data_IF_497830755475
#
_entry.id   IF_497830755475
#
_cell.length_a   1.000
_cell.length_b   1.000
_cell.length_c   1.000
_cell.angle_alpha   90.00
_cell.angle_beta   90.00
_cell.angle_gamma   90.00
#
_symmetry.space_group_name_H-M   'P 1'
#
loop_
_entity.id
_entity.type
_entity.pdbx_description
1 polymer ?
#
# COMPACT_ATOMS: atom_id res chain seq x y z
N UNK A 1 24.96 -27.01 50.48
CA UNK A 1 25.59 -27.39 48.86
C UNK A 1 23.95 -26.47 47.68
N UNK A 2 23.51 -25.85 48.15
CA UNK A 2 22.68 -25.52 47.14
C UNK A 2 22.63 -24.56 46.58
N UNK A 3 24.26 -23.48 47.12
CA UNK A 3 24.62 -22.41 46.34
C UNK A 3 25.76 -23.03 45.29
N UNK A 4 25.87 -23.95 44.97
CA UNK A 4 26.69 -24.48 43.24
C UNK A 4 25.35 -24.92 42.46
N UNK A 5 24.53 -25.09 43.04
CA UNK A 5 23.17 -25.26 41.87
C UNK A 5 22.74 -24.03 41.38
N UNK A 6 22.72 -23.20 42.20
CA UNK A 6 22.00 -21.67 42.02
C UNK A 6 22.33 -21.43 40.63
N UNK A 7 23.19 -21.46 39.72
CA UNK A 7 23.22 -20.97 38.42
C UNK A 7 22.84 -21.87 37.36
N UNK A 8 22.48 -23.00 37.44
CA UNK A 8 22.32 -24.50 36.44
C UNK A 8 20.45 -24.24 37.23
N UNK A 9 19.70 -23.61 38.58
CA UNK A 9 18.88 -23.45 38.49
C UNK A 9 18.20 -22.37 37.66
N UNK A 10 19.11 -21.15 38.09
CA UNK A 10 18.66 -19.99 37.29
C UNK A 10 18.63 -20.33 35.31
N UNK A 11 19.41 -20.93 34.99
CA UNK A 11 19.43 -21.84 33.33
C UNK A 11 17.99 -22.62 33.49
N UNK A 12 17.89 -23.62 34.38
CA UNK A 12 16.53 -23.92 33.70
C UNK A 12 15.34 -23.55 33.98
N UNK A 13 15.07 -22.74 35.07
CA UNK A 13 13.88 -21.14 34.98
C UNK A 13 14.26 -20.40 33.63
N UNK A 14 15.11 -20.14 33.17
CA UNK A 14 15.18 -19.47 32.08
C UNK A 14 14.55 -20.01 30.71
N UNK A 15 15.26 -21.07 31.27
CA UNK A 15 14.77 -22.07 29.47
C UNK A 15 12.83 -22.36 29.17
N UNK A 16 12.78 -22.88 30.50
CA UNK A 16 11.27 -22.62 30.78
C UNK A 16 10.93 -21.52 30.92
N UNK A 17 10.81 -20.57 31.17
CA UNK A 17 9.96 -19.00 30.65
C UNK A 17 10.77 -18.70 29.93
N UNK A 18 11.75 -18.82 28.95
CA UNK A 18 11.42 -18.65 27.05
C UNK A 18 10.80 -19.70 26.41
N UNK A 19 10.63 -20.85 26.81
CA UNK A 19 9.66 -22.02 26.26
C UNK A 19 8.14 -21.38 26.22
N UNK A 20 7.96 -21.28 27.59
CA UNK A 20 6.54 -20.48 28.10
C UNK A 20 6.31 -19.64 27.25
N UNK A 21 6.97 -18.13 26.93
CA UNK A 21 6.57 -17.06 26.46
C UNK A 21 6.57 -17.45 24.18
N UNK A 22 7.80 -18.56 24.30
CA UNK A 22 7.56 -18.55 22.87
C UNK A 22 6.08 -19.70 22.14
N UNK A 23 5.31 -20.59 23.43
CA UNK A 23 4.08 -20.90 23.43
C UNK A 23 3.23 -19.97 23.15
N UNK A 24 3.39 -18.88 24.12
CA UNK A 24 2.36 -18.02 24.16
C UNK A 24 1.81 -16.78 23.81
N UNK A 25 3.84 -16.26 22.95
CA UNK A 25 4.02 -15.45 22.03
C UNK A 25 3.44 -15.90 20.38
N UNK A 26 2.61 -17.09 20.35
CA UNK A 26 1.86 -17.20 18.98
C UNK A 26 0.43 -16.68 19.54
N UNK A 27 0.41 -15.55 19.74
CA UNK A 27 -1.23 -14.49 19.77
C UNK A 27 -1.88 -15.77 18.15
N UNK A 28 -3.22 -15.58 18.07
CA UNK A 28 -3.40 -16.00 16.88
C UNK A 28 -3.10 -15.46 16.14
N UNK A 29 -2.19 -16.20 14.86
CA UNK A 29 -1.97 -15.55 13.40
C UNK A 29 -3.39 -15.20 12.99
N UNK A 30 -3.32 -14.51 12.61
CA UNK A 30 -4.66 -13.99 11.80
C UNK A 30 -4.11 -14.97 10.41
N UNK A 31 -5.07 -16.29 11.02
CA UNK A 31 -5.13 -17.05 9.66
C UNK A 31 -6.43 -16.36 9.01
N UNK A 32 -6.16 -16.85 7.49
CA UNK A 32 -7.15 -16.23 7.17
C UNK A 32 -8.91 -16.82 7.43
N UNK A 33 -9.85 -16.23 7.09
CA UNK A 33 -10.73 -16.85 7.71
C UNK A 33 -11.04 -17.89 7.30
N UNK A 34 -11.34 -18.46 9.05
CA UNK A 34 -11.78 -19.78 9.01
C UNK A 34 -13.55 -19.86 8.90
N UNK A 35 -13.65 -19.85 7.73
CA UNK A 35 -15.35 -20.02 7.71
C UNK A 35 -15.81 -21.17 8.30
N UNK A 36 -16.50 -20.74 9.53
CA UNK A 36 -17.41 -21.26 10.47
C UNK A 36 -18.32 -22.18 9.22
N UNK A 37 -18.43 -23.51 9.70
CA UNK A 37 -19.60 -24.85 8.96
C UNK A 37 -20.59 -24.21 9.24
N UNK A 38 -21.35 -23.29 9.08
CA UNK A 38 -23.08 -23.74 9.47
C UNK A 38 -23.43 -24.37 8.13
N UNK A 39 -24.07 -25.65 8.22
CA UNK A 39 -24.58 -26.51 7.52
C UNK A 39 -26.15 -25.52 6.91
N UNK A 40 -25.41 -24.69 5.72
CA UNK A 40 -25.82 -24.15 5.06
C UNK A 40 -25.30 -24.00 3.75
N UNK A 41 -25.35 -24.82 2.38
CA UNK A 41 -24.63 -24.84 1.61
C UNK A 41 -24.75 -23.73 0.76
N UNK A 42 -24.18 -22.81 0.72
CA UNK A 42 -24.27 -21.39 -0.34
C UNK A 42 -22.81 -21.74 -1.06
N UNK A 43 -23.35 -22.37 -2.13
CA UNK A 43 -21.71 -22.90 -3.23
C UNK A 43 -21.91 -21.16 -3.48
N UNK A 44 -20.55 -20.84 -2.91
CA UNK A 44 -19.63 -19.67 -3.04
C UNK A 44 -18.77 -20.11 -4.27
N UNK A 45 -18.77 -19.84 -5.46
CA UNK A 45 -17.34 -19.94 -6.56
C UNK A 45 -15.94 -19.87 -5.68
N UNK A 46 -15.43 -20.61 -5.26
CA UNK A 46 -14.03 -20.41 -4.87
C UNK A 46 -13.32 -19.35 -5.95
N UNK A 47 -13.26 -18.36 -6.23
CA UNK A 47 -12.55 -17.06 -6.84
C UNK A 47 -10.88 -17.65 -6.56
N UNK A 48 -9.96 -18.33 -7.18
CA UNK A 48 -8.92 -18.71 -7.09
C UNK A 48 -7.94 -17.14 -6.85
N UNK A 49 -7.20 -17.44 -6.34
CA UNK A 49 -6.44 -16.05 -6.29
C UNK A 49 -6.11 -15.80 -8.04
N UNK A 50 -6.73 -15.46 -8.81
CA UNK A 50 -6.10 -14.81 -10.23
C UNK A 50 -4.71 -14.45 -10.31
N UNK A 51 -3.66 -14.74 -10.87
CA UNK A 51 -2.81 -13.86 -11.18
C UNK A 51 -3.32 -12.64 -11.58
N UNK A 52 -2.40 -11.96 -10.17
CA UNK A 52 -3.55 -10.25 -10.13
C UNK A 52 -2.50 -9.59 -11.52
N UNK A 53 -2.44 -9.95 -12.81
CA UNK A 53 -1.96 -8.88 -13.91
C UNK A 53 -2.98 -7.50 -13.24
N UNK A 54 -1.88 -6.55 -13.60
CA UNK A 54 -2.50 -5.31 -13.27
C UNK A 54 -3.41 -5.04 -14.05
N UNK A 55 -4.84 -4.69 -13.62
CA UNK A 55 -5.93 -4.35 -14.21
C UNK A 55 -5.82 -3.28 -15.88
N UNK A 56 -5.44 -3.60 -17.11
CA UNK A 56 -5.40 -2.96 -18.04
C UNK A 56 -6.56 -2.07 -18.34
N UNK A 57 -6.30 -0.60 -17.79
CA UNK A 57 -7.92 -0.07 -17.41
C UNK A 57 -7.35 0.50 -19.32
N UNK A 58 -8.52 0.72 -19.96
CA UNK A 58 -8.39 0.88 -21.33
C UNK A 58 -8.77 2.53 -21.39
N UNK A 59 -7.22 3.10 -22.01
CA UNK A 59 -6.74 4.38 -22.31
C UNK A 59 -5.68 4.80 -21.29
N UNK A 60 -5.17 4.19 -20.23
CA UNK A 60 -4.53 4.29 -19.42
C UNK A 60 -2.93 3.45 -19.48
N UNK A 61 -2.03 3.68 -20.35
CA UNK A 61 -0.88 3.46 -20.36
C UNK A 61 0.14 3.84 -19.20
N UNK A 62 0.14 2.90 -18.37
CA UNK A 62 1.41 3.12 -16.96
C UNK A 62 2.47 3.11 -17.45
N UNK A 63 3.35 3.73 -18.82
CA UNK A 63 5.06 3.64 -19.37
C UNK A 63 4.91 5.25 -18.56
N UNK A 64 6.41 4.71 -17.92
CA UNK A 64 7.00 5.56 -17.41
C UNK A 64 8.02 6.50 -17.85
N UNK A 65 8.39 6.46 -18.77
CA UNK A 65 9.17 7.45 -20.14
C UNK A 65 9.50 8.13 -20.04
N UNK A 66 7.84 8.91 -20.34
CA UNK A 66 7.62 10.24 -20.51
C UNK A 66 6.54 10.97 -19.31
N UNK A 67 7.33 11.26 -18.41
CA UNK A 67 6.23 12.05 -17.30
C UNK A 67 6.29 13.40 -17.47
N UNK A 68 5.18 14.06 -17.68
CA UNK A 68 5.33 15.85 -17.45
C UNK A 68 4.25 16.25 -16.05
N UNK A 69 5.25 16.89 -15.29
CA UNK A 69 4.94 17.62 -14.43
C UNK A 69 3.92 18.93 -13.79
N UNK A 70 3.33 19.09 -13.91
CA UNK A 70 2.33 20.18 -13.34
C UNK A 70 2.63 21.00 -12.55
N UNK A 71 2.75 23.02 -12.92
CA UNK A 71 3.48 23.98 -11.43
C UNK A 71 2.62 22.47 -10.46
N UNK A 72 1.65 22.66 -10.14
CA UNK A 72 0.77 22.45 -8.80
C UNK A 72 0.99 21.08 -8.47
N UNK A 73 1.39 20.22 -9.40
CA UNK A 73 2.28 18.94 -8.80
C UNK A 73 3.61 18.85 -8.24
N UNK A 74 4.34 19.52 -8.64
CA UNK A 74 5.86 20.15 -8.43
C UNK A 74 5.41 20.63 -7.07
N UNK A 75 4.89 22.00 -6.95
CA UNK A 75 4.67 22.34 -5.52
C UNK A 75 3.75 21.61 -4.33
N UNK A 76 3.39 20.77 -4.97
CA UNK A 76 2.42 19.41 -3.81
C UNK A 76 3.75 18.48 -3.39
N UNK A 77 4.43 18.39 -4.03
CA UNK A 77 5.57 17.09 -4.36
C UNK A 77 6.62 17.84 -2.87
N UNK A 78 7.18 19.12 -3.16
CA UNK A 78 8.24 19.78 -2.38
C UNK A 78 7.51 19.72 -0.99
N UNK A 79 6.04 20.65 -1.12
CA UNK A 79 5.43 20.67 0.71
C UNK A 79 5.32 19.84 0.80
N UNK A 80 5.19 17.86 0.71
CA UNK A 80 5.05 17.34 1.29
C UNK A 80 5.91 15.78 1.25
N UNK A 81 6.89 16.53 0.18
CA UNK A 81 8.08 15.49 0.95
C UNK A 81 8.18 14.57 -0.28
N UNK A 82 7.68 14.64 -1.48
CA UNK A 82 7.27 13.18 -1.78
C UNK A 82 8.23 13.81 -3.21
N UNK A 83 8.72 12.42 -3.68
CA UNK A 83 10.02 12.47 -5.07
C UNK A 83 9.71 12.19 -6.04
N UNK A 84 10.09 12.07 -6.75
CA UNK A 84 9.60 11.86 -8.33
C UNK A 84 9.44 10.18 -8.68
N UNK A 85 10.51 9.78 -7.71
CA UNK A 85 11.06 8.23 -7.67
C UNK A 85 9.59 7.35 -7.73
N UNK A 86 9.36 8.30 -5.98
CA UNK A 86 7.63 7.76 -5.68
C UNK A 86 6.54 7.61 -6.35
N UNK A 87 6.89 8.81 -7.04
CA UNK A 87 5.26 9.01 -7.89
C UNK A 87 5.79 7.81 -9.58
N UNK A 88 6.65 7.55 -9.50
CA UNK A 88 6.86 6.51 -10.70
C UNK A 88 6.71 5.09 -9.82
N UNK A 89 7.41 4.80 -8.53
CA UNK A 89 6.81 3.56 -7.97
C UNK A 89 5.11 3.51 -7.75
N UNK A 90 4.42 4.47 -7.61
CA UNK A 90 3.07 4.62 -7.32
C UNK A 90 2.35 4.12 -9.06
N UNK A 91 2.64 4.69 -9.90
CA UNK A 91 2.63 4.46 -11.32
C UNK A 91 2.28 3.22 -11.51
N UNK A 92 3.78 2.17 -11.12
CA UNK A 92 4.09 1.28 -11.27
C UNK A 92 3.14 0.11 -10.74
N UNK A 93 2.98 0.07 -9.36
CA UNK A 93 2.43 -0.31 -8.25
C UNK A 93 0.98 -0.02 -7.40
N UNK A 94 0.61 1.10 -7.72
CA UNK A 94 0.00 1.76 -6.85
C UNK A 94 -2.22 1.21 -7.61
N UNK A 95 -3.14 1.11 -7.30
CA UNK A 95 -4.36 0.66 -7.83
C UNK A 95 -5.04 1.77 -7.22
N UNK A 96 -5.54 1.78 -9.21
CA UNK A 96 -6.49 2.73 -9.82
C UNK A 96 -7.64 2.71 -8.82
N UNK A 97 -8.13 3.98 -8.66
CA UNK A 97 -9.34 4.05 -7.67
C UNK A 97 -10.48 4.55 -9.03
N UNK A 98 -11.24 3.60 -9.03
CA UNK A 98 -12.25 4.00 -10.52
C UNK A 98 -13.22 4.82 -10.05
N UNK A 99 -13.66 4.38 -8.82
CA UNK A 99 -14.75 5.44 -8.30
C UNK A 99 -14.27 6.81 -8.52
N UNK A 100 -13.01 7.27 -8.80
CA UNK A 100 -12.41 8.64 -8.57
C UNK A 100 -11.90 9.22 -10.04
N UNK A 101 -12.04 7.90 -10.99
CA UNK A 101 -12.19 8.91 -12.49
C UNK A 101 -12.62 9.59 -12.48
N UNK A 102 -12.83 10.89 -13.82
CA UNK A 102 -12.73 12.03 -14.05
C UNK A 102 -12.64 12.15 -15.38
N UNK A 103 -13.67 11.96 -16.01
CA UNK A 103 -13.73 13.03 -17.40
C UNK A 103 -14.02 14.32 -17.27
N UNK A 104 -13.55 15.20 -18.22
CA UNK A 104 -13.84 16.44 -18.54
C UNK A 104 -13.24 16.94 -19.98
N UNK A 105 -13.75 18.32 -20.36
CA UNK A 105 -13.14 18.35 -21.52
C UNK A 105 -11.79 18.62 -21.58
N UNK A 106 -10.88 18.48 -21.15
CA UNK A 106 -9.81 18.51 -21.12
C UNK A 106 -9.62 17.03 -21.33
N UNK A 107 -9.65 15.86 -20.62
CA UNK A 107 -9.76 14.65 -20.72
C UNK A 107 -9.96 13.63 -19.88
N UNK A 108 -9.89 12.89 -20.00
CA UNK A 108 -9.88 11.82 -18.98
C UNK A 108 -8.40 11.79 -17.68
N UNK A 109 -8.50 11.82 -16.32
CA UNK A 109 -7.77 11.61 -15.29
C UNK A 109 -8.00 10.15 -14.51
N UNK A 110 -7.03 9.48 -14.09
CA UNK A 110 -6.62 8.42 -13.43
C UNK A 110 -6.42 8.53 -12.23
N UNK A 111 -7.22 8.48 -10.98
CA UNK A 111 -6.07 8.40 -9.58
C UNK A 111 -5.67 7.15 -9.35
N UNK A 112 -4.26 7.34 -9.05
CA UNK A 112 -3.60 5.77 -8.96
C UNK A 112 -3.05 6.24 -6.92
N UNK A 113 -3.85 5.08 -6.47
CA UNK A 113 -3.19 5.25 -4.63
C UNK A 113 -2.83 4.03 -4.44
N UNK A 114 -1.44 4.41 -3.74
CA UNK A 114 -0.87 3.32 -2.94
C UNK A 114 0.57 3.89 -1.80
N UNK A 115 0.88 2.94 -1.36
CA UNK A 115 1.91 3.20 -0.48
C UNK A 115 3.60 3.34 -0.93
N UNK A 116 3.85 4.84 -0.87
CA UNK A 116 5.37 4.89 -1.33
C UNK A 116 6.45 4.18 -0.29
N UNK A 117 7.59 3.68 -0.80
CA UNK A 117 8.76 3.05 0.20
C UNK A 117 9.17 3.32 1.57
N UNK A 118 8.34 4.92 1.68
CA UNK A 118 8.61 5.90 2.69
C UNK A 118 7.74 5.26 3.86
N UNK A 119 6.35 4.57 3.28
CA UNK A 119 5.14 4.14 3.73
C UNK A 119 3.99 5.55 3.57
N UNK A 120 4.36 6.54 3.15
CA UNK A 120 3.51 7.52 3.08
C UNK A 120 1.84 7.40 1.72
N UNK A 121 0.67 6.96 2.40
CA UNK A 121 -0.33 6.64 1.43
C UNK A 121 -0.99 7.96 0.65
N UNK A 122 -0.36 7.93 -0.62
CA UNK A 122 -0.51 8.89 -1.30
C UNK A 122 -1.43 8.46 -2.85
N UNK A 123 -2.39 9.56 -3.46
CA UNK A 123 -3.06 9.73 -4.58
C UNK A 123 -2.37 10.57 -5.62
N UNK A 124 -1.76 9.53 -6.83
CA UNK A 124 -1.08 10.09 -7.76
C UNK A 124 -2.78 10.90 -8.60
N UNK A 125 -2.45 11.79 -9.03
CA UNK A 125 -3.89 11.71 -10.34
C UNK A 125 -3.02 12.33 -11.60
N UNK A 126 -3.06 10.92 -12.55
CA UNK A 126 -2.29 11.10 -13.67
C UNK A 126 -3.51 11.59 -14.88
N UNK A 127 -2.94 11.89 -15.76
CA UNK A 127 -3.60 12.55 -17.09
C UNK A 127 -2.92 11.95 -18.62
N UNK A 128 -3.30 11.25 -19.43
CA UNK A 128 -2.94 10.75 -20.59
C UNK A 128 -3.13 11.79 -21.82
N UNK A 129 -1.91 12.09 -22.27
CA UNK A 129 -2.05 13.47 -23.32
C UNK A 129 -1.13 12.56 -24.35
N UNK A 130 -1.73 13.16 -25.45
CA UNK A 130 -0.71 13.12 -27.14
C UNK A 130 1.27 12.95 -26.47
N UNK A 131 1.28 13.77 -25.96
CA UNK A 131 3.03 14.21 -25.31
C UNK A 131 3.14 13.32 -24.36
N UNK A 132 2.53 12.62 -23.98
CA UNK A 132 2.94 11.79 -22.37
C UNK A 132 2.21 11.63 -21.45
N UNK A 133 2.51 11.28 -20.11
CA UNK A 133 1.45 11.06 -18.94
C UNK A 133 2.02 12.54 -17.88
N UNK A 134 0.48 13.03 -17.60
CA UNK A 134 0.67 14.16 -17.23
C UNK A 134 0.42 14.20 -15.55
N UNK A 135 1.20 14.49 -14.73
CA UNK A 135 1.07 14.62 -13.63
C UNK A 135 0.35 15.80 -12.84
N UNK A 136 -0.66 15.57 -12.64
CA UNK A 136 -1.84 16.72 -12.35
C UNK A 136 -1.62 17.30 -10.96
N UNK A 137 -1.98 16.52 -9.87
CA UNK A 137 -1.43 16.68 -8.71
C UNK A 137 -1.47 15.36 -7.97
N UNK A 138 -0.33 15.79 -6.88
CA UNK A 138 -0.17 14.49 -5.85
C UNK A 138 -0.69 14.94 -4.41
N UNK A 139 -1.32 13.94 -3.87
CA UNK A 139 -1.80 13.92 -2.32
C UNK A 139 -1.22 12.82 -1.63
N UNK A 140 -1.30 13.42 -0.32
CA UNK A 140 -0.34 12.83 0.64
C UNK A 140 -2.16 12.39 1.15
N UNK A 141 -3.03 11.07 1.91
CA UNK A 141 -3.93 10.84 2.51
C UNK A 141 -4.01 10.49 3.82
N UNK A 142 -2.54 10.31 4.19
CA UNK A 142 -2.60 9.71 5.48
C UNK A 142 -2.46 11.54 6.53
N UNK A 143 -1.60 12.37 5.64
CA UNK A 143 -1.67 13.76 6.46
C UNK A 143 -2.07 14.62 6.10
N UNK A 144 -2.49 16.02 6.46
CA UNK A 144 -2.61 17.42 6.06
C UNK A 144 -1.52 17.90 6.27
N UNK A 145 -0.90 19.18 5.23
CA UNK A 145 -0.23 19.86 5.02
C UNK A 145 -0.55 20.96 4.79
N UNK A 146 -0.05 22.03 5.63
CA UNK A 146 -0.62 23.14 5.48
C UNK A 146 0.46 24.37 4.12
N UNK A 147 -0.14 23.72 3.27
CA UNK A 147 0.60 24.52 1.56
C UNK A 147 -0.25 25.03 1.21
N UNK A 148 0.17 26.23 0.26
CA UNK A 148 -0.57 27.71 -0.34
C UNK A 148 -0.01 27.14 -1.81
N UNK A 149 -0.21 26.07 -2.52
CA UNK A 149 -0.09 26.07 -3.58
C UNK A 149 -1.20 26.37 -4.88
N UNK A 150 -0.72 27.39 -5.57
CA UNK A 150 -1.55 27.82 -6.82
C UNK A 150 -1.20 27.04 -8.37
#
# INVERSE_FOLDING_TARGET
MLKKYLPYIFLVSAALLLFFIKKNQRGPTPGKPATEQSEKRITVPAVLPADEKPEEIPGFNRNTTKLIFSKHAKCRMDCRNIDEAEVREILKNGKINHKKIQSDKRGMTYPVEGYTSDKQYVRIVFAPKDDGLVVVTVIDLGKEWSCDCK
#
